data_IF_670082780506
#
_entry.id   IF_670082780506
#
_cell.length_a   1.000
_cell.length_b   1.000
_cell.length_c   1.000
_cell.angle_alpha   90.00
_cell.angle_beta   90.00
_cell.angle_gamma   90.00
#
_symmetry.space_group_name_H-M   'P 1'
#
loop_
_entity.id
_entity.type
_entity.pdbx_description
1 polymer ?
#
# COMPACT_ATOMS: atom_id res chain seq x y z
N UNK A 1 -2.42 6.92 -7.24
CA UNK A 1 -1.16 7.24 -8.16
C UNK A 1 -1.55 8.56 -8.85
N UNK A 2 -0.70 8.88 -10.18
CA UNK A 2 -0.96 9.97 -10.99
C UNK A 2 -1.79 9.34 -12.01
N UNK A 3 -2.54 10.06 -13.22
CA UNK A 3 -3.45 10.16 -14.40
C UNK A 3 -2.73 8.53 -15.60
N UNK A 4 -1.67 8.91 -15.88
CA UNK A 4 -0.71 8.06 -16.66
C UNK A 4 -0.27 6.77 -16.16
N UNK A 5 -1.31 5.43 -16.49
CA UNK A 5 -0.67 4.32 -16.12
C UNK A 5 0.66 4.16 -16.44
N UNK A 6 1.40 4.74 -17.42
CA UNK A 6 2.84 3.95 -18.13
C UNK A 6 3.17 4.71 -17.41
N UNK A 7 3.22 5.82 -16.63
CA UNK A 7 4.05 6.34 -15.85
C UNK A 7 4.20 6.14 -14.44
N UNK A 8 2.68 5.40 -13.95
CA UNK A 8 2.51 4.50 -12.69
C UNK A 8 3.07 3.13 -12.35
N UNK A 9 3.77 2.68 -13.74
CA UNK A 9 4.61 1.35 -13.52
C UNK A 9 6.18 1.01 -13.31
N UNK A 10 6.44 2.75 -13.21
CA UNK A 10 7.81 3.22 -12.81
C UNK A 10 8.62 3.99 -11.54
N UNK A 11 7.27 3.95 -10.85
CA UNK A 11 7.33 4.28 -9.60
C UNK A 11 6.55 3.69 -8.32
N UNK A 12 6.92 4.24 -7.07
CA UNK A 12 5.99 3.92 -6.19
C UNK A 12 5.52 5.19 -5.46
N UNK A 13 4.23 5.17 -4.88
CA UNK A 13 3.59 5.95 -4.22
C UNK A 13 4.33 6.05 -2.79
N UNK A 14 5.25 6.68 -2.31
CA UNK A 14 6.00 7.43 -1.06
C UNK A 14 5.44 7.92 0.04
N UNK A 15 5.29 7.49 1.51
CA UNK A 15 5.43 8.37 2.03
C UNK A 15 6.70 8.10 3.31
N UNK A 16 6.92 9.25 4.07
CA UNK A 16 7.82 8.92 5.07
C UNK A 16 8.05 9.65 6.40
N UNK A 17 7.85 8.88 7.28
CA UNK A 17 7.48 8.81 8.79
C UNK A 17 9.06 9.31 9.10
N UNK A 18 9.59 10.19 10.38
CA UNK A 18 10.90 10.38 11.27
C UNK A 18 9.86 9.58 12.15
N UNK A 19 10.91 8.51 12.85
CA UNK A 19 10.80 7.63 13.93
C UNK A 19 11.59 7.03 14.62
N UNK A 20 11.43 7.35 16.24
CA UNK A 20 12.65 6.76 16.99
C UNK A 20 12.88 5.40 16.85
N UNK A 21 14.44 4.93 16.98
CA UNK A 21 15.25 3.38 16.75
C UNK A 21 14.60 2.99 17.71
N UNK A 22 14.90 1.17 18.05
CA UNK A 22 14.22 0.76 18.77
C UNK A 22 12.59 -0.20 19.56
N UNK A 23 11.81 0.63 18.73
CA UNK A 23 10.56 0.54 19.04
C UNK A 23 10.05 -0.33 18.11
N UNK A 24 8.96 -1.33 17.85
CA UNK A 24 7.96 -1.78 17.16
C UNK A 24 7.13 -0.95 17.32
N UNK A 25 6.51 -0.23 15.78
CA UNK A 25 5.30 0.45 15.69
C UNK A 25 4.77 -0.03 14.59
N UNK A 26 2.91 -0.23 15.21
CA UNK A 26 1.93 -0.26 14.64
C UNK A 26 1.22 0.21 13.77
N UNK A 27 1.74 0.13 12.20
CA UNK A 27 1.15 1.11 10.86
C UNK A 27 -0.20 0.44 10.32
N UNK A 28 -0.91 0.97 10.56
CA UNK A 28 -2.64 1.11 10.19
C UNK A 28 -2.70 1.43 8.79
N UNK A 29 -2.91 0.70 8.06
CA UNK A 29 -3.08 1.49 6.62
C UNK A 29 -4.91 1.33 6.63
N UNK A 30 -5.49 1.98 6.28
CA UNK A 30 -6.88 2.21 5.78
C UNK A 30 -7.29 2.43 4.50
N UNK A 31 -8.38 1.24 3.97
CA UNK A 31 -8.31 1.29 2.52
C UNK A 31 -9.83 1.27 2.26
N UNK A 32 -10.42 2.25 1.20
CA UNK A 32 -11.85 1.78 0.69
C UNK A 32 -12.10 2.03 -1.12
N UNK A 33 -12.76 0.84 -1.58
CA UNK A 33 -12.67 1.50 -3.05
C UNK A 33 -13.97 1.73 -3.56
N UNK A 34 -13.96 3.18 -3.74
CA UNK A 34 -14.71 4.05 -3.83
C UNK A 34 -14.73 4.27 -5.87
N UNK A 35 -13.71 3.61 -6.47
CA UNK A 35 -13.76 4.29 -7.97
C UNK A 35 -15.28 3.19 -8.53
N UNK A 36 -15.92 3.84 -9.25
CA UNK A 36 -16.96 3.46 -10.24
C UNK A 36 -16.51 2.39 -11.00
N UNK A 37 -14.98 2.88 -11.68
CA UNK A 37 -14.37 1.43 -12.71
C UNK A 37 -13.78 0.20 -11.78
N UNK A 38 -13.71 0.24 -10.85
CA UNK A 38 -13.09 -0.93 -10.00
C UNK A 38 -14.39 -1.55 -9.10
N UNK A 39 -14.57 -3.13 -9.96
CA UNK A 39 -16.23 -3.12 -9.35
C UNK A 39 -15.42 -5.03 -9.11
N UNK A 40 -14.43 -5.17 -9.46
CA UNK A 40 -14.18 -6.86 -9.41
C UNK A 40 -12.34 -6.71 -8.65
N UNK A 41 -12.07 -8.11 -8.66
CA UNK A 41 -10.90 -8.79 -8.09
C UNK A 41 -9.93 -8.52 -9.65
N UNK A 42 -8.81 -8.47 -8.66
CA UNK A 42 -7.66 -7.91 -9.90
C UNK A 42 -8.07 -6.42 -11.28
N UNK A 43 -8.46 -6.05 -10.98
CA UNK A 43 -8.79 -4.57 -11.33
C UNK A 43 -7.66 -3.35 -11.01
N UNK A 44 -7.33 -3.68 -9.87
CA UNK A 44 -5.92 -3.29 -9.30
C UNK A 44 -5.30 -3.81 -7.77
N UNK A 45 -4.44 -3.77 -8.36
CA UNK A 45 -3.60 -4.73 -7.48
C UNK A 45 -2.09 -4.25 -7.26
N UNK A 46 -1.75 -3.66 -5.97
CA UNK A 46 -0.07 -3.21 -5.80
C UNK A 46 0.45 -4.35 -4.24
N UNK A 47 1.65 -3.82 -4.46
CA UNK A 47 2.24 -4.29 -3.21
C UNK A 47 2.23 -3.37 -1.98
N UNK A 48 2.66 -3.24 -0.88
CA UNK A 48 2.78 -2.88 0.17
C UNK A 48 4.25 -2.80 0.56
N UNK A 49 5.12 -1.76 1.37
CA UNK A 49 6.20 -1.90 1.46
C UNK A 49 6.14 -1.31 2.95
N UNK A 50 6.97 -1.49 3.86
CA UNK A 50 7.27 -0.79 4.95
C UNK A 50 8.99 -1.05 5.31
N UNK A 51 9.67 0.50 5.22
CA UNK A 51 11.32 -0.04 4.38
C UNK A 51 11.40 -0.56 3.60
N UNK A 52 12.74 -1.40 3.59
CA UNK A 52 12.95 -2.13 2.45
C UNK A 52 12.18 -3.64 2.16
N UNK A 53 10.99 -3.97 3.51
CA UNK A 53 10.65 -5.13 3.09
C UNK A 53 9.16 -5.10 2.63
N UNK A 54 8.61 -5.96 2.11
CA UNK A 54 7.20 -6.21 1.62
C UNK A 54 6.52 -6.78 2.42
N UNK A 55 5.16 -6.52 2.90
CA UNK A 55 4.52 -6.97 3.97
C UNK A 55 3.23 -7.28 3.48
N UNK A 56 2.90 -6.95 2.17
CA UNK A 56 1.68 -7.22 1.15
C UNK A 56 2.40 -7.46 0.03
N UNK A 57 1.99 -8.96 -0.73
CA UNK A 57 1.58 -9.22 -2.01
C UNK A 57 0.36 -9.44 -2.43
N UNK A 58 -0.30 -8.34 -3.46
CA UNK A 58 -0.92 -8.63 -4.40
C UNK A 58 -2.18 -8.03 -3.64
N UNK A 59 -2.17 -6.97 -3.03
CA UNK A 59 -3.48 -6.06 -2.09
C UNK A 59 -4.71 -5.40 -3.33
N UNK A 60 -5.75 -6.60 -3.10
CA UNK A 60 -6.67 -5.78 -3.51
C UNK A 60 -7.55 -5.99 -2.74
N UNK A 61 -7.94 -4.42 -2.67
CA UNK A 61 -9.39 -4.15 -1.84
C UNK A 61 -10.65 -4.74 -1.97
N UNK A 62 -10.95 -5.15 -3.21
CA UNK A 62 -12.32 -5.55 -3.73
C UNK A 62 -12.11 -6.84 -2.96
N UNK A 63 -10.94 -7.83 -2.70
CA UNK A 63 -10.90 -9.24 -2.71
C UNK A 63 -10.78 -9.18 -0.97
N UNK A 64 -10.45 -8.37 -0.46
CA UNK A 64 -11.03 -8.01 1.34
C UNK A 64 -12.26 -7.38 1.90
N UNK A 65 -12.85 -6.92 1.14
CA UNK A 65 -14.09 -6.62 1.51
C UNK A 65 -15.13 -7.21 0.92
N UNK A 66 -14.57 -8.65 0.67
CA UNK A 66 -15.77 -9.23 0.29
C UNK A 66 -16.81 -9.43 -0.82
N UNK A 67 -15.71 -8.63 -2.13
CA UNK A 67 -16.27 -8.20 -3.72
C UNK A 67 -17.07 -6.90 -3.53
N UNK A 68 -17.28 -6.56 -2.22
CA UNK A 68 -18.19 -4.85 -2.51
C UNK A 68 -17.22 -4.05 -2.29
N UNK A 69 -17.86 -2.71 -3.29
CA UNK A 69 -17.26 -1.39 -3.59
C UNK A 69 -17.59 -0.70 -2.16
N UNK A 70 -17.24 0.08 -1.89
CA UNK A 70 -17.45 1.20 -0.66
C UNK A 70 -17.49 0.89 0.65
N UNK A 71 -16.73 -0.25 0.84
CA UNK A 71 -16.83 -0.73 2.43
C UNK A 71 -15.11 -0.71 2.49
N UNK A 72 -15.03 -0.15 3.54
CA UNK A 72 -13.87 0.14 4.67
C UNK A 72 -13.35 -0.85 5.23
N UNK A 73 -11.95 -1.08 4.95
CA UNK A 73 -11.67 -2.03 5.85
C UNK A 73 -9.63 -1.27 5.73
N UNK A 74 -8.99 -1.87 7.15
CA UNK A 74 -7.94 -1.45 7.40
C UNK A 74 -6.98 -2.90 7.61
N UNK A 75 -5.67 -2.49 7.42
CA UNK A 75 -4.73 -3.72 8.28
C UNK A 75 -3.56 -2.95 8.95
N UNK A 76 -3.27 -4.03 9.81
CA UNK A 76 -2.44 -4.00 10.57
C UNK A 76 -1.44 -4.39 10.09
N UNK A 77 0.07 -4.05 10.26
CA UNK A 77 1.65 -4.06 10.59
C UNK A 77 2.62 -3.65 11.44
N UNK A 78 2.97 -4.59 12.19
CA UNK A 78 4.31 -4.51 13.00
C UNK A 78 5.53 -3.79 12.27
N UNK A 79 6.27 -3.50 12.72
CA UNK A 79 7.21 -3.18 11.90
C UNK A 79 8.18 -2.66 13.13
N UNK A 80 9.99 -3.47 13.84
CA UNK A 80 10.80 -3.33 14.25
C UNK A 80 11.56 -2.07 13.51
N UNK A 81 11.61 -0.93 13.75
CA UNK A 81 12.79 -0.17 13.26
C UNK A 81 14.05 -0.20 13.90
N UNK A 82 15.17 -0.51 13.37
CA UNK A 82 16.67 -0.72 13.64
C UNK A 82 17.58 -0.03 12.41
N UNK A 83 18.37 0.99 13.33
CA UNK A 83 19.04 1.41 12.37
C UNK A 83 20.52 2.24 13.48
N UNK A 84 21.06 2.43 12.83
CA UNK A 84 22.28 3.43 13.43
C UNK A 84 21.96 4.38 14.03
N UNK A 85 21.48 5.11 15.33
CA UNK A 85 20.99 6.59 15.59
C UNK A 85 20.10 6.80 16.49
N UNK A 86 19.46 7.98 16.87
CA UNK A 86 18.13 7.32 17.76
C UNK A 86 16.79 7.72 17.23
N UNK A 87 16.92 8.02 15.43
CA UNK A 87 15.77 8.24 14.47
C UNK A 87 16.05 7.66 12.83
N UNK A 88 14.87 7.04 12.40
CA UNK A 88 15.26 7.11 11.42
C UNK A 88 14.18 6.89 10.50
N UNK A 89 14.42 7.11 9.17
CA UNK A 89 12.86 7.72 8.49
C UNK A 89 12.57 6.33 7.63
N UNK A 90 11.39 6.28 8.57
CA UNK A 90 10.13 4.92 8.33
C UNK A 90 9.44 4.77 6.65
N UNK A 91 10.08 4.18 5.86
CA UNK A 91 9.09 4.78 4.57
C UNK A 91 8.08 4.11 4.16
N UNK A 92 6.49 4.20 3.75
CA UNK A 92 5.31 3.63 3.26
C UNK A 92 5.64 3.30 1.48
N UNK A 93 5.63 2.62 1.18
CA UNK A 93 5.43 2.75 -0.19
C UNK A 93 4.95 1.60 -0.80
N UNK A 94 4.02 1.95 -2.21
CA UNK A 94 2.98 1.45 -2.77
C UNK A 94 3.39 1.41 -3.96
N UNK A 95 3.42 -0.27 -4.57
CA UNK A 95 4.43 -0.42 -6.01
C UNK A 95 3.12 -1.19 -6.31
N UNK A 96 3.42 -1.34 -7.95
CA UNK A 96 2.01 -2.20 -8.51
C UNK A 96 2.98 -3.24 -8.47
N UNK A 97 1.37 -4.16 -8.53
CA UNK A 97 2.13 -5.87 -8.65
C UNK A 97 1.80 -6.34 -10.32
N UNK A 98 3.01 -5.99 -11.14
CA UNK A 98 2.99 -6.24 -12.60
C UNK A 98 3.15 -8.05 -12.80
N UNK A 99 3.13 -8.83 -12.10
CA UNK A 99 3.07 -10.48 -12.14
C UNK A 99 1.65 -10.39 -11.97
N UNK A 100 0.39 -9.68 -11.47
CA UNK A 100 -0.98 -10.10 -11.95
C UNK A 100 -1.46 -9.79 -12.83
N UNK A 101 -0.77 -8.46 -13.10
CA UNK A 101 -1.40 -7.86 -14.84
C UNK A 101 -2.79 -7.54 -14.58
N UNK A 102 -2.60 -6.38 -13.68
CA UNK A 102 -3.71 -6.11 -13.39
C UNK A 102 -4.51 -5.24 -14.40
N UNK A 103 -6.00 -5.08 -14.41
CA UNK A 103 -6.36 -4.26 -15.41
C UNK A 103 -6.03 -2.48 -15.22
N UNK A 104 -5.63 -2.10 -14.17
CA UNK A 104 -5.39 -0.50 -13.77
C UNK A 104 -4.13 -0.96 -13.26
N UNK A 105 -3.21 -0.11 -13.60
CA UNK A 105 -1.82 0.49 -13.50
C UNK A 105 -1.58 1.26 -12.20
N UNK A 106 -2.46 0.99 -11.01
CA UNK A 106 -2.74 1.93 -9.84
C UNK A 106 -2.41 1.47 -8.37
N UNK A 107 -2.65 2.38 -7.43
CA UNK A 107 -2.37 1.92 -6.14
C UNK A 107 -2.78 2.61 -5.22
N UNK A 108 -3.66 2.91 -3.93
CA UNK A 108 -4.67 3.59 -3.77
C UNK A 108 -4.55 3.90 -1.42
N UNK A 109 -4.21 4.49 -1.18
CA UNK A 109 -4.78 4.56 0.16
C UNK A 109 -5.50 5.61 0.44
N UNK A 110 -6.34 5.27 2.01
CA UNK A 110 -6.90 6.09 2.55
C UNK A 110 -6.97 7.03 3.66
N UNK A 111 -5.64 6.01 4.11
CA UNK A 111 -4.81 6.47 5.67
C UNK A 111 -4.50 5.85 6.46
N UNK A 112 -3.57 6.43 6.97
CA UNK A 112 -1.93 5.88 7.71
C UNK A 112 -2.27 6.63 8.79
#
# INVERSE_FOLDING_TARGET
>A
MGSNPQINKNYCLTWIFSVDVGFVYMVRLHFCEGQATITAINKRTFNIFLGNEIVEYGADVIKWTNFLKGVPVYKDYAVLVTSEGPQHDLWLALHLDLSLQPRYYDAILNGV
#
